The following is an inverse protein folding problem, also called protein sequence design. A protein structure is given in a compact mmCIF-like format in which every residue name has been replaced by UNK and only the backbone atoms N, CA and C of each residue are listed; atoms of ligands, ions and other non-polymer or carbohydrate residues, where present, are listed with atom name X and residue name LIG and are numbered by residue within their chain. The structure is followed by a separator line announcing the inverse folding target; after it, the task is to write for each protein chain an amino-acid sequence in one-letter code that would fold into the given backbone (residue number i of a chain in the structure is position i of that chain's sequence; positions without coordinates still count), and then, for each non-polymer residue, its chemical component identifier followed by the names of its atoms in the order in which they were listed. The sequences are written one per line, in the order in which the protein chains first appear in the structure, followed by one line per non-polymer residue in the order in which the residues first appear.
data_IF_372733241224
#
_entry.id   IF_372733241224
#
_cell.length_a   1.000
_cell.length_b   1.000
_cell.length_c   1.000
_cell.angle_alpha   90.00
_cell.angle_beta   90.00
_cell.angle_gamma   90.00
#
_symmetry.space_group_name_H-M   'P 1'
#
loop_
_entity.id
_entity.type
_entity.pdbx_description
1 polymer ?
#
# COMPACT_ATOMS: atom_id res chain seq x y z
N UNK A 1 -3.16 8.46 -3.22
CA UNK A 1 -3.65 6.88 -3.27
C UNK A 1 -5.22 7.15 -2.38
N UNK A 2 -6.37 6.19 -2.66
CA UNK A 2 -7.37 6.04 -2.54
C UNK A 2 -7.90 4.10 -2.64
N UNK A 3 -9.25 3.70 -2.03
CA UNK A 3 -9.56 2.37 -1.89
C UNK A 3 -10.73 2.70 -3.01
N UNK A 4 -11.22 1.63 -4.03
CA UNK A 4 -11.79 1.80 -4.70
C UNK A 4 -12.60 1.15 -3.71
N UNK A 5 -14.05 1.48 -3.85
CA UNK A 5 -15.09 0.60 -3.10
C UNK A 5 -16.19 0.09 -4.30
N UNK A 6 -16.43 1.05 -5.42
CA UNK A 6 -17.27 0.24 -6.26
C UNK A 6 -16.79 0.78 -7.18
N UNK A 7 -17.27 0.47 -8.89
CA UNK A 7 -17.27 1.00 -9.85
C UNK A 7 -18.34 0.82 -10.77
N UNK A 8 -19.39 1.94 -10.94
CA UNK A 8 -20.32 1.93 -11.95
C UNK A 8 -20.21 1.18 -13.48
N UNK A 9 -20.49 0.00 -13.77
CA UNK A 9 -20.45 -0.34 -15.04
C UNK A 9 -20.76 0.13 -16.10
N UNK A 10 -21.79 0.95 -16.08
CA UNK A 10 -22.39 2.28 -17.27
C UNK A 10 -21.32 2.64 -17.43
N UNK A 11 -21.16 4.00 -16.54
CA UNK A 11 -20.51 5.22 -16.36
C UNK A 11 -19.19 5.00 -16.40
N UNK A 12 -19.29 3.48 -16.38
CA UNK A 12 -17.07 3.48 -15.68
C UNK A 12 -16.54 4.35 -14.75
N UNK A 13 -17.89 5.31 -13.55
CA UNK A 13 -17.19 6.03 -12.76
C UNK A 13 -16.85 5.19 -11.25
N UNK A 14 -15.53 5.06 -10.84
CA UNK A 14 -15.03 4.77 -9.80
C UNK A 14 -15.27 5.38 -8.25
N UNK A 15 -16.38 4.78 -7.57
CA UNK A 15 -16.42 5.59 -6.10
C UNK A 15 -14.93 5.13 -5.44
N UNK A 16 -14.14 5.99 -4.75
CA UNK A 16 -12.51 6.01 -4.79
C UNK A 16 -13.35 6.59 -3.03
N UNK A 17 -12.76 5.69 -1.83
CA UNK A 17 -12.38 6.47 -0.22
C UNK A 17 -10.98 7.14 -0.41
N UNK A 18 -11.21 8.14 -0.41
CA UNK A 18 -9.63 8.91 -0.39
C UNK A 18 -8.75 8.45 1.15
N UNK A 19 -7.75 7.72 1.05
CA UNK A 19 -6.87 7.56 2.07
C UNK A 19 -6.07 9.30 2.37
N UNK A 20 -6.82 9.90 3.19
CA UNK A 20 -6.64 10.99 3.54
C UNK A 20 -5.07 11.45 4.93
N UNK A 21 -5.41 10.37 5.82
CA UNK A 21 -4.72 10.70 6.71
C UNK A 21 -5.06 9.87 8.05
N UNK A 22 -3.79 9.06 8.55
CA UNK A 22 -4.28 7.46 9.69
C UNK A 22 -4.94 6.62 8.94
N UNK A 23 -4.95 6.16 8.07
CA UNK A 23 -5.94 4.85 7.88
C UNK A 23 -4.58 3.39 8.31
N UNK A 24 -5.12 2.46 9.21
CA UNK A 24 -4.36 1.13 9.42
C UNK A 24 -5.24 0.17 8.66
N UNK A 25 -4.48 -0.73 7.93
CA UNK A 25 -5.51 -1.80 7.49
C UNK A 25 -3.83 -2.95 6.53
N UNK A 26 -4.58 -4.03 6.07
CA UNK A 26 -4.11 -4.58 5.17
C UNK A 26 -4.21 -4.92 3.82
N UNK A 27 -2.87 -4.43 3.23
CA UNK A 27 -2.92 -3.49 1.75
C UNK A 27 -2.10 -4.63 1.26
N UNK A 28 -2.55 -4.68 -0.28
CA UNK A 28 -1.67 -5.75 -1.21
C UNK A 28 -0.01 -5.01 -1.46
N UNK A 29 0.62 -6.14 -1.12
CA UNK A 29 2.04 -6.05 -0.77
C UNK A 29 2.89 -6.78 -2.62
N UNK A 30 3.82 -6.10 -2.80
CA UNK A 30 4.37 -6.34 -4.04
C UNK A 30 4.92 -7.63 -4.22
N UNK A 31 4.86 -8.82 -4.64
CA UNK A 31 5.11 -10.15 -4.73
C UNK A 31 7.16 -10.39 -4.73
N UNK A 32 7.75 -9.39 -5.64
CA UNK A 32 8.86 -9.58 -5.61
C UNK A 32 9.55 -9.03 -4.26
N UNK A 33 8.76 -8.38 -3.32
CA UNK A 33 9.50 -7.61 -2.29
C UNK A 33 8.97 -8.30 -0.96
N UNK A 34 8.19 -9.33 -0.82
CA UNK A 34 7.38 -10.07 0.22
C UNK A 34 8.37 -10.34 1.44
N UNK A 35 9.12 -11.10 0.81
CA UNK A 35 10.59 -11.88 2.23
C UNK A 35 11.10 -10.58 3.18
N UNK A 36 11.23 -9.42 2.57
CA UNK A 36 12.06 -7.95 2.62
C UNK A 36 11.65 -7.35 3.83
N UNK A 37 10.10 -7.71 4.04
CA UNK A 37 9.17 -6.62 4.64
C UNK A 37 9.09 -7.27 6.13
N UNK A 38 9.50 -6.31 6.99
CA UNK A 38 9.10 -6.38 8.35
C UNK A 38 8.77 -5.15 8.88
N UNK A 39 7.80 -5.63 10.24
CA UNK A 39 7.60 -4.23 11.29
C UNK A 39 8.49 -3.10 11.09
N UNK A 40 8.18 -2.03 10.92
CA UNK A 40 9.02 -0.60 10.80
C UNK A 40 9.41 -0.35 9.32
N UNK A 41 9.27 -1.40 8.79
CA UNK A 41 9.78 -0.82 7.31
C UNK A 41 8.99 0.19 6.91
N UNK A 42 9.48 1.32 6.23
CA UNK A 42 8.79 2.40 4.82
C UNK A 42 8.49 2.05 3.85
N UNK A 43 7.34 2.00 3.31
CA UNK A 43 6.39 1.57 2.07
C UNK A 43 5.82 2.61 1.12
N UNK A 44 6.09 2.68 0.13
CA UNK A 44 5.23 2.93 -0.73
C UNK A 44 4.28 2.76 -2.11
N UNK A 45 3.53 2.75 -2.19
CA UNK A 45 2.67 2.31 -2.89
C UNK A 45 3.09 2.46 -4.56
N UNK A 46 3.25 1.31 -5.53
CA UNK A 46 3.77 1.40 -6.71
C UNK A 46 2.41 2.10 -7.64
N UNK A 47 2.70 2.15 -9.28
CA UNK A 47 2.21 1.92 -10.09
C UNK A 47 0.43 1.44 -9.82
N UNK A 48 0.90 0.51 -9.62
CA UNK A 48 -0.09 -0.62 -9.33
C UNK A 48 -1.47 -0.53 -8.36
N UNK A 49 -0.74 0.16 -7.32
CA UNK A 49 -1.72 0.30 -6.19
C UNK A 49 -1.03 -0.49 -5.08
N UNK A 50 -0.09 -1.08 -5.49
CA UNK A 50 0.32 -2.05 -4.31
C UNK A 50 1.26 -1.69 -3.48
N UNK A 51 1.57 -1.79 -2.32
CA UNK A 51 3.08 -1.54 -1.53
C UNK A 51 4.03 -2.56 -1.78
N UNK A 52 5.54 -1.80 -1.59
CA UNK A 52 6.36 -2.11 -2.21
C UNK A 52 7.53 -1.28 -1.10
N UNK A 53 8.82 -2.30 -0.65
CA UNK A 53 9.53 -1.66 -0.16
C UNK A 53 10.26 -0.19 -0.38
N UNK A 54 10.43 0.72 0.60
CA UNK A 54 11.50 1.61 0.16
C UNK A 54 12.76 1.42 -0.26
N UNK A 55 13.69 1.60 -1.56
CA UNK A 55 14.95 1.73 -1.48
C UNK A 55 15.67 3.10 -1.90
N UNK A 56 16.77 3.25 -1.12
CA UNK A 56 17.66 4.07 -1.53
C UNK A 56 17.51 5.33 -2.64
N UNK A 57 16.88 5.66 -3.29
CA UNK A 57 16.82 6.87 -4.14
C UNK A 57 14.59 6.98 -4.12
N UNK A 58 14.01 6.20 -3.37
CA UNK A 58 12.26 6.54 -3.41
C UNK A 58 12.42 7.57 -2.52
N UNK A 59 11.62 8.60 -2.83
CA UNK A 59 11.37 9.73 -1.96
C UNK A 59 10.15 9.71 -1.45
N UNK A 60 9.07 8.82 -1.43
CA UNK A 60 7.65 8.83 -0.95
C UNK A 60 7.53 8.30 0.02
N UNK A 61 7.44 8.03 1.04
CA UNK A 61 7.01 7.30 2.03
C UNK A 61 5.74 7.38 2.23
N UNK A 62 4.81 6.42 2.17
CA UNK A 62 2.98 6.41 2.31
C UNK A 62 2.57 5.63 3.30
N UNK A 63 3.38 4.61 4.05
CA UNK A 63 2.95 3.56 5.00
C UNK A 63 4.57 2.86 5.39
N UNK A 64 3.82 2.54 6.74
CA UNK A 64 4.82 2.08 7.66
C UNK A 64 4.10 0.50 7.63
N UNK A 65 5.32 -0.39 7.65
CA UNK A 65 4.59 -1.66 8.25
C UNK A 65 4.73 -1.88 9.76
N UNK A 66 3.09 -2.70 10.06
CA UNK A 66 3.31 -2.98 11.31
C UNK A 66 3.11 -4.48 11.21
N UNK A 67 3.57 -5.33 10.42
CA UNK A 67 3.72 -6.99 10.19
C UNK A 67 4.34 -7.34 9.09
N UNK A 68 4.88 -8.62 8.96
CA UNK A 68 5.49 -9.46 8.00
C UNK A 68 4.44 -9.55 7.17
N UNK A 69 4.64 -9.64 5.61
CA UNK A 69 4.14 -9.96 4.73
C UNK A 69 3.38 -11.43 5.14
N UNK A 70 2.19 -11.29 4.43
CA UNK A 70 1.10 -12.62 4.69
C UNK A 70 1.02 -13.01 3.61
N UNK A 71 1.13 -14.23 3.02
CA UNK A 71 0.63 -14.38 1.72
C UNK A 71 -0.79 -15.50 1.85
N UNK A 72 -1.65 -14.78 0.93
CA UNK A 72 -2.55 -15.01 1.00
C UNK A 72 -2.85 -16.61 -0.70
N UNK A 73 -2.38 -15.89 -1.70
CA UNK A 73 -1.89 -16.99 -2.56
C UNK A 73 -0.57 -17.38 -3.41
N UNK A 74 -0.21 -17.90 -4.33
CA UNK A 74 0.95 -17.59 -4.98
C UNK A 74 1.51 -16.20 -5.48
N UNK A 75 0.16 -15.78 -5.94
CA UNK A 75 0.49 -14.36 -6.70
C UNK A 75 0.05 -12.85 -5.36
N UNK A 76 -0.54 -13.43 -4.31
CA UNK A 76 -1.05 -12.47 -3.57
C UNK A 76 -0.41 -12.49 -2.40
N UNK A 77 0.22 -11.44 -1.65
CA UNK A 77 0.64 -11.23 -0.82
C UNK A 77 0.13 -9.69 0.17
N UNK A 78 -0.16 -9.18 0.91
CA UNK A 78 -0.76 -8.59 2.13
C UNK A 78 -0.01 -8.04 3.19
N UNK A 79 0.14 -7.07 3.73
CA UNK A 79 1.01 -6.42 5.01
C UNK A 79 -0.18 -5.57 5.58
N UNK A 80 -0.08 -6.05 7.09
CA UNK A 80 -0.64 -5.09 8.15
C UNK A 80 0.04 -3.69 7.59
N UNK A 81 -0.52 -2.67 7.43
CA UNK A 81 0.18 -1.53 7.20
C UNK A 81 -0.38 0.02 7.86
N UNK A 82 0.01 0.98 8.23
CA UNK A 82 -0.24 2.90 8.65
C UNK A 82 0.20 3.63 7.98
N UNK A 83 -0.98 3.60 7.24
CA UNK A 83 -0.93 4.71 6.22
C UNK A 83 -0.92 6.10 6.33
N UNK A 84 0.23 7.02 6.40
CA UNK A 84 -0.24 8.53 6.42
C UNK A 84 -0.71 9.37 4.93
N UNK A 85 -1.62 8.62 3.97
CA UNK A 85 -1.94 9.48 3.23
C UNK A 85 -0.82 9.60 2.08
N UNK A 86 -1.57 10.82 1.29
CA UNK A 86 -0.60 11.89 0.64
C UNK A 86 0.49 12.85 1.02
N UNK A 87 0.58 12.78 1.96
CA UNK A 87 1.60 13.36 2.66
C UNK A 87 2.41 12.71 2.92
N UNK A 88 3.00 12.20 1.49
CA UNK A 88 4.37 11.60 1.33
C UNK A 88 5.50 12.71 2.11
N UNK A 89 5.77 11.85 3.32
CA UNK A 89 7.11 12.28 3.99
C UNK A 89 8.04 12.47 3.42
N UNK A 90 8.62 13.27 2.90
CA UNK A 90 10.19 13.30 2.38
C UNK A 90 10.99 12.55 3.19
N UNK A 91 11.63 11.39 2.92
CA UNK A 91 12.37 10.57 3.52
C UNK A 91 13.89 11.08 3.73
#
# INVERSE_FOLDING_TARGET
YGVCSDIDEFSGMATVIPITNNFTGYLTLKKDGQNSVNPGDKLNFNQHGELEKTTGAQKTVNAIALSKAHKLTEDLFIVLASVFGNRAIKG
#
